data_IF_941187728192
#
_entry.id   IF_941187728192
#
_cell.length_a   1.000
_cell.length_b   1.000
_cell.length_c   1.000
_cell.angle_alpha   90.00
_cell.angle_beta   90.00
_cell.angle_gamma   90.00
#
_symmetry.space_group_name_H-M   'P 1'
#
loop_
_entity.id
_entity.type
_entity.pdbx_description
1 polymer ?
#
# COMPACT_ATOMS: atom_id res chain seq x y z
N UNK A 1 -11.65 10.13 -8.78
CA UNK A 1 -11.51 8.99 -7.34
C UNK A 1 -10.52 9.41 -6.95
N UNK A 2 -10.15 9.27 -5.56
CA UNK A 2 -9.14 9.46 -4.93
C UNK A 2 -7.30 8.61 -4.93
N UNK A 3 -6.43 9.02 -5.08
CA UNK A 3 -5.32 7.84 -5.12
C UNK A 3 -5.65 6.55 -4.37
N UNK A 4 -6.05 6.66 -3.04
CA UNK A 4 -6.39 5.94 -2.22
C UNK A 4 -7.51 5.16 -2.39
N UNK A 5 -8.32 5.49 -2.63
CA UNK A 5 -9.50 4.73 -3.23
C UNK A 5 -9.49 3.81 -4.61
N UNK A 6 -8.59 4.17 -5.48
CA UNK A 6 -8.40 3.49 -6.55
C UNK A 6 -7.18 2.52 -6.11
N UNK A 7 -6.50 2.62 -4.72
CA UNK A 7 -5.78 1.24 -4.54
C UNK A 7 -6.14 0.45 -3.56
N UNK A 8 -7.36 1.01 -2.76
CA UNK A 8 -8.37 0.10 -1.97
C UNK A 8 -9.04 -0.37 -2.55
N UNK A 9 -9.47 -0.36 -3.59
CA UNK A 9 -10.89 -1.40 -4.80
C UNK A 9 -9.84 -2.11 -5.71
N UNK A 10 -8.69 -1.34 -6.27
CA UNK A 10 -7.51 -2.65 -6.87
C UNK A 10 -6.73 -3.60 -6.30
N UNK A 11 -6.86 -3.64 -4.91
CA UNK A 11 -5.63 -4.74 -3.80
C UNK A 11 -6.78 -4.97 -2.90
N UNK A 12 -7.83 -5.06 -3.00
CA UNK A 12 -8.82 -4.95 -2.12
C UNK A 12 -8.50 -4.68 -0.53
N UNK A 13 -7.79 -3.50 -0.42
CA UNK A 13 -7.69 -2.96 0.99
C UNK A 13 -8.09 -2.52 2.10
N UNK A 14 -7.92 -2.63 2.78
CA UNK A 14 -8.91 -1.57 4.03
C UNK A 14 -8.75 -0.08 3.91
N UNK A 15 -9.52 0.97 3.92
CA UNK A 15 -9.21 2.23 3.69
C UNK A 15 -8.17 3.07 4.35
N UNK A 16 -7.50 2.56 5.66
CA UNK A 16 -6.47 2.60 6.47
C UNK A 16 -5.19 2.60 5.70
N UNK A 17 -5.21 0.99 5.52
CA UNK A 17 -3.74 0.81 4.25
C UNK A 17 -3.73 1.01 3.18
N UNK A 18 -4.81 0.98 2.68
CA UNK A 18 -5.31 2.15 1.15
C UNK A 18 -4.19 3.38 0.79
N UNK A 19 -4.56 3.73 2.60
CA UNK A 19 -4.23 5.32 2.35
C UNK A 19 -2.53 5.42 2.82
N UNK A 20 -1.75 4.15 3.36
CA UNK A 20 -0.68 4.08 3.71
C UNK A 20 0.42 3.62 2.50
N UNK A 21 -0.63 3.04 1.41
CA UNK A 21 0.24 2.14 0.29
C UNK A 21 0.11 3.37 -0.74
N UNK A 22 -1.20 3.80 -0.83
CA UNK A 22 -1.32 5.27 -1.67
C UNK A 22 0.37 6.23 -1.42
N UNK A 23 0.32 6.74 -0.12
CA UNK A 23 1.42 8.00 0.00
C UNK A 23 2.32 7.38 -0.62
N UNK A 24 2.94 5.42 0.05
CA UNK A 24 4.38 5.39 -0.53
C UNK A 24 4.41 5.28 -1.46
N UNK A 25 3.91 4.94 -2.61
CA UNK A 25 3.04 4.59 -3.99
C UNK A 25 3.64 5.98 -4.87
N UNK A 26 3.13 7.16 -4.14
CA UNK A 26 3.12 8.43 -4.37
C UNK A 26 4.78 9.20 -4.15
N UNK A 27 5.21 9.03 -3.28
CA UNK A 27 6.37 9.57 -2.84
C UNK A 27 7.90 8.25 -3.41
N UNK A 28 7.36 7.59 -4.27
CA UNK A 28 8.39 6.52 -5.26
C UNK A 28 8.92 5.84 -4.32
N UNK A 29 8.33 5.55 -2.80
CA UNK A 29 9.12 4.75 -2.16
C UNK A 29 8.60 3.22 -2.45
N UNK A 30 10.10 2.19 -2.74
CA UNK A 30 9.94 0.98 -3.27
C UNK A 30 9.86 0.02 -1.69
N UNK A 31 10.01 0.30 -0.67
CA UNK A 31 10.29 -0.54 0.36
C UNK A 31 9.22 0.10 1.30
N UNK A 32 8.51 -1.23 1.79
CA UNK A 32 8.27 -0.94 2.95
C UNK A 32 7.93 -1.35 4.21
N UNK A 33 8.13 -0.95 5.73
CA UNK A 33 8.58 -1.83 6.61
C UNK A 33 7.20 -1.93 7.29
N UNK A 34 7.16 -3.50 7.60
CA UNK A 34 5.69 -3.92 8.34
C UNK A 34 5.06 -4.82 8.42
N UNK A 35 4.77 -5.43 9.08
CA UNK A 35 4.14 -6.69 10.15
C UNK A 35 2.67 -7.21 9.12
N UNK A 36 2.55 -6.12 9.01
CA UNK A 36 1.36 -6.40 7.79
C UNK A 36 1.03 -6.90 6.81
N UNK A 37 1.22 -7.98 6.28
CA UNK A 37 1.05 -8.78 5.58
C UNK A 37 0.10 -8.58 4.51
N UNK A 38 -0.97 -7.41 4.56
CA UNK A 38 -1.90 -7.30 3.81
C UNK A 38 -1.30 -6.48 2.71
N UNK A 39 0.10 -5.66 2.88
CA UNK A 39 0.73 -5.02 2.02
C UNK A 39 1.48 -6.06 0.74
N UNK A 40 1.69 -7.42 1.23
CA UNK A 40 2.61 -8.41 0.20
C UNK A 40 1.75 -7.99 -1.23
N UNK A 41 0.25 -8.33 -1.01
CA UNK A 41 -0.32 -7.76 -2.30
C UNK A 41 -0.11 -6.43 -3.51
N UNK A 42 0.18 -5.61 -2.94
CA UNK A 42 0.37 -4.10 -3.61
C UNK A 42 2.10 -4.20 -4.28
N UNK A 43 1.37 -4.44 -6.12
CA UNK A 43 2.82 -4.50 -6.24
C UNK A 43 3.71 -3.52 -6.71
N UNK A 44 3.39 -1.94 -6.77
CA UNK A 44 4.18 -1.37 -6.39
C UNK A 44 5.49 -0.98 -5.05
N UNK A 45 4.67 -1.76 -4.17
CA UNK A 45 5.81 -1.85 -3.16
C UNK A 45 6.31 -3.24 -2.87
N UNK A 46 7.04 -3.01 -1.99
CA UNK A 46 8.01 -4.59 -1.41
C UNK A 46 7.59 -4.12 0.43
N UNK A 47 7.36 -5.57 0.62
CA UNK A 47 6.64 -5.02 1.85
C UNK A 47 8.26 -5.80 2.41
N UNK A 48 8.81 -5.20 3.66
CA UNK A 48 9.65 -6.09 4.41
C UNK A 48 9.39 -6.30 5.91
N UNK A 49 9.24 -7.29 6.49
CA UNK A 49 8.83 -7.59 7.91
C UNK A 49 9.52 -6.84 8.78
N UNK A 50 9.65 -6.03 10.10
CA UNK A 50 9.95 -5.27 11.61
C UNK A 50 11.19 -6.84 11.90
#
# INVERSE_FOLDING_TARGET
MARAQQVMVKYNLKPRDALHAAAAIRSGQIEMISDDRSFDKVKEIKRKPL
#
